data_IF_651265023145
#
_entry.id   IF_651265023145
#
_cell.length_a   1.000
_cell.length_b   1.000
_cell.length_c   1.000
_cell.angle_alpha   90.00
_cell.angle_beta   90.00
_cell.angle_gamma   90.00
#
_symmetry.space_group_name_H-M   'P 1'
#
loop_
_entity.id
_entity.type
_entity.pdbx_description
1 polymer ?
#
# COMPACT_ATOMS: atom_id res chain seq x y z
N UNK A 1 -32.71 8.96 -15.29
CA UNK A 1 -31.59 9.61 -14.92
C UNK A 1 -30.63 9.92 -13.09
N UNK A 2 -29.94 9.91 -12.97
CA UNK A 2 -29.10 9.68 -11.65
C UNK A 2 -28.24 8.83 -11.65
N UNK A 3 -27.16 8.32 -12.27
CA UNK A 3 -25.93 9.10 -11.99
C UNK A 3 -24.90 8.62 -11.58
N UNK A 4 -24.07 8.00 -11.38
CA UNK A 4 -22.94 8.48 -10.69
C UNK A 4 -22.61 6.88 -9.06
N UNK A 5 -22.86 5.67 -9.62
CA UNK A 5 -22.33 4.84 -8.63
C UNK A 5 -20.73 4.32 -9.12
N UNK A 6 -20.04 4.80 -9.73
CA UNK A 6 -18.61 4.64 -10.40
C UNK A 6 -17.82 4.95 -9.31
N UNK A 7 -17.94 5.34 -8.07
CA UNK A 7 -16.65 5.67 -7.06
C UNK A 7 -16.66 5.05 -5.86
N UNK A 8 -16.80 3.66 -6.21
CA UNK A 8 -17.11 2.57 -5.04
C UNK A 8 -15.88 1.43 -4.76
N UNK A 9 -14.89 1.57 -5.72
CA UNK A 9 -13.85 0.42 -5.05
C UNK A 9 -12.83 1.05 -4.39
N UNK A 10 -11.88 0.47 -3.40
CA UNK A 10 -11.08 0.90 -2.90
C UNK A 10 -10.06 0.58 -3.62
N UNK A 11 -9.01 1.09 -3.93
CA UNK A 11 -7.82 0.47 -5.32
C UNK A 11 -6.70 0.46 -4.20
N UNK A 12 -6.55 -0.94 -4.06
CA UNK A 12 -5.25 -1.35 -2.86
C UNK A 12 -4.25 -0.74 -3.27
N UNK A 13 -3.74 -1.46 -4.65
CA UNK A 13 -2.44 -1.04 -5.44
C UNK A 13 -1.83 0.44 -5.42
N UNK A 14 -2.81 1.37 -5.83
CA UNK A 14 -2.18 2.58 -5.44
C UNK A 14 -2.53 2.95 -4.37
N UNK A 15 -2.98 3.22 -3.48
CA UNK A 15 -2.66 3.24 -2.12
C UNK A 15 -1.90 2.55 -1.22
N UNK A 16 -1.71 1.09 -1.42
CA UNK A 16 0.08 0.74 -1.35
C UNK A 16 1.04 1.48 -1.50
N UNK A 17 0.78 1.93 -3.10
CA UNK A 17 2.11 2.96 -3.77
C UNK A 17 2.23 3.91 -3.28
N UNK A 18 1.04 4.94 -2.95
CA UNK A 18 0.82 6.11 -2.58
C UNK A 18 1.64 5.80 -1.08
N UNK A 19 1.24 4.89 -0.29
CA UNK A 19 2.11 5.21 1.36
C UNK A 19 3.20 4.78 1.36
N UNK A 20 3.87 3.94 0.34
CA UNK A 20 4.95 3.49 0.12
C UNK A 20 6.04 4.40 0.14
N UNK A 21 5.29 5.21 -1.14
CA UNK A 21 6.50 5.93 -1.96
C UNK A 21 6.38 6.96 -1.32
N UNK A 22 5.44 7.25 0.00
CA UNK A 22 5.84 8.91 0.29
C UNK A 22 6.19 8.29 2.13
N UNK A 23 6.38 7.16 2.08
CA UNK A 23 7.52 7.20 3.46
C UNK A 23 9.09 7.84 3.45
N UNK A 24 9.69 7.96 4.50
CA UNK A 24 11.43 8.11 3.88
C UNK A 24 11.87 6.75 3.92
N UNK A 25 12.64 6.88 3.01
CA UNK A 25 13.52 6.09 2.51
C UNK A 25 12.62 5.21 1.36
N UNK A 26 11.24 5.51 0.94
CA UNK A 26 10.79 4.25 0.50
C UNK A 26 10.43 3.30 1.13
N UNK A 27 10.79 3.39 2.13
CA UNK A 27 10.48 1.86 2.67
C UNK A 27 9.35 2.04 3.85
N UNK A 28 8.70 1.02 4.42
CA UNK A 28 7.75 1.31 5.53
C UNK A 28 7.57 -0.15 6.39
N UNK A 29 7.52 0.24 7.80
CA UNK A 29 7.23 -1.20 8.50
C UNK A 29 5.53 -1.50 8.48
N UNK A 30 5.41 -3.01 7.99
CA UNK A 30 4.61 -3.15 7.71
C UNK A 30 3.28 -3.01 9.06
N UNK A 31 3.47 -3.06 9.84
CA UNK A 31 2.61 -2.60 11.08
C UNK A 31 1.76 -1.30 10.79
N UNK A 32 2.87 -0.18 10.40
CA UNK A 32 2.77 0.98 10.07
C UNK A 32 1.64 1.13 8.84
N UNK A 33 2.47 0.60 7.60
CA UNK A 33 1.24 0.53 6.50
C UNK A 33 -0.44 -0.51 6.63
N UNK A 34 -0.10 -1.48 7.26
CA UNK A 34 -1.32 -1.76 7.72
C UNK A 34 -2.46 -0.89 8.27
N UNK A 35 -1.74 -0.23 9.30
CA UNK A 35 -2.77 0.94 10.83
C UNK A 35 -3.25 1.72 9.32
N UNK A 36 -2.60 2.50 8.40
CA UNK A 36 -2.85 3.58 7.37
C UNK A 36 -3.61 2.95 6.38
N UNK A 37 -3.33 1.73 5.21
CA UNK A 37 -3.97 1.21 4.57
C UNK A 37 -5.85 0.96 4.86
N UNK A 38 -5.42 0.13 6.49
CA UNK A 38 -6.77 -0.26 6.86
C UNK A 38 -7.66 1.20 7.51
N UNK A 39 -7.14 2.47 8.18
CA UNK A 39 -7.68 3.87 7.61
C UNK A 39 -8.56 4.28 6.59
N UNK A 40 -7.63 4.35 5.80
CA UNK A 40 -7.69 4.54 4.46
C UNK A 40 -9.03 3.92 3.96
N UNK A 41 -9.03 2.50 3.67
CA UNK A 41 -10.17 1.78 3.51
C UNK A 41 -11.43 2.24 4.45
N UNK A 42 -11.45 2.07 5.52
CA UNK A 42 -12.80 2.81 6.56
C UNK A 42 -13.25 3.93 6.67
N UNK A 43 -12.19 4.93 6.09
CA UNK A 43 -13.24 6.21 5.46
C UNK A 43 -13.52 6.12 4.00
N UNK A 44 -13.52 5.59 2.93
CA UNK A 44 -14.11 5.09 1.67
C UNK A 44 -14.96 3.98 1.85
N UNK A 45 -15.04 2.79 2.84
CA UNK A 45 -16.07 1.87 3.12
C UNK A 45 -16.29 1.86 4.57
N UNK A 46 -17.30 3.55 5.19
CA UNK A 46 -17.34 3.17 6.74
C UNK A 46 -18.48 2.21 7.15
N UNK A 47 -19.67 1.66 5.73
CA UNK A 47 -20.45 0.76 6.35
C UNK A 47 -20.12 -0.69 6.21
N UNK A 48 -18.77 -0.94 6.03
CA UNK A 48 -17.97 -2.75 5.57
C UNK A 48 -17.96 -2.75 6.78
N UNK A 49 -18.50 -4.57 7.04
CA UNK A 49 -18.47 -5.93 8.15
C UNK A 49 -16.69 -6.01 8.68
N UNK A 50 -16.33 -5.79 7.45
CA UNK A 50 -14.65 -6.40 7.68
C UNK A 50 -13.94 -6.06 8.67
N UNK A 51 -13.24 -7.39 9.02
CA UNK A 51 -12.41 -7.07 10.75
C UNK A 51 -11.29 -6.27 9.90
N UNK A 52 -10.42 -5.93 11.48
CA UNK A 52 -9.06 -6.19 10.83
C UNK A 52 -8.41 -6.75 10.18
N UNK A 53 -8.64 -7.96 10.72
CA UNK A 53 -7.87 -9.63 10.47
C UNK A 53 -7.75 -9.56 8.71
N UNK A 54 -9.59 -9.57 8.09
CA UNK A 54 -9.99 -9.62 6.80
C UNK A 54 -9.26 -9.02 5.87
N UNK A 55 -9.39 -7.48 6.44
CA UNK A 55 -8.42 -6.27 5.91
C UNK A 55 -6.58 -6.49 5.64
N UNK A 56 -6.27 -6.88 6.98
CA UNK A 56 -5.09 -7.27 6.73
C UNK A 56 -4.71 -8.71 5.96
N UNK A 57 -5.33 -9.43 6.00
CA UNK A 57 -5.37 -10.73 4.87
C UNK A 57 -5.81 -10.36 3.92
N UNK A 58 -6.07 -9.07 3.02
CA UNK A 58 -6.62 -8.35 1.89
C UNK A 58 -5.37 -8.02 1.98
N UNK A 59 -4.71 -7.16 2.43
CA UNK A 59 -3.32 -6.46 2.18
C UNK A 59 -2.58 -7.38 2.10
N UNK A 60 -2.18 -8.28 2.66
CA UNK A 60 -0.77 -9.61 2.40
C UNK A 60 -1.28 -10.06 0.96
N UNK A 61 -2.26 -10.64 0.56
CA UNK A 61 -2.50 -10.56 -0.80
C UNK A 61 -2.17 -9.39 -2.21
N UNK A 62 -2.13 -8.28 -1.80
CA UNK A 62 -2.36 -7.18 -2.61
C UNK A 62 -0.56 -7.17 -2.65
N UNK A 63 0.14 -7.43 -1.00
CA UNK A 63 1.86 -6.93 -1.10
C UNK A 63 2.02 -7.70 -2.44
N UNK A 64 1.46 -9.39 -2.38
CA UNK A 64 1.98 -10.68 -2.89
C UNK A 64 1.88 -10.18 -4.53
N UNK A 65 1.08 -9.44 -4.90
CA UNK A 65 0.84 -9.13 -6.08
C UNK A 65 1.22 -7.63 -7.07
N UNK A 66 1.88 -7.18 -5.91
CA UNK A 66 2.59 -5.66 -6.28
C UNK A 66 3.72 -5.81 -6.98
N UNK A 67 4.18 -5.85 -8.15
CA UNK A 67 5.39 -6.01 -8.92
C UNK A 67 6.31 -4.93 -8.31
N UNK A 68 6.30 -3.53 -7.58
CA UNK A 68 7.02 -2.49 -7.34
C UNK A 68 7.22 -2.88 -5.89
N UNK A 69 6.86 -3.88 -4.89
CA UNK A 69 6.90 -3.93 -4.12
C UNK A 69 8.06 -5.17 -3.31
N UNK A 70 9.01 -4.53 -2.63
CA UNK A 70 9.69 -6.08 -1.97
C UNK A 70 9.31 -5.79 -0.42
N UNK A 71 9.76 -7.10 0.29
CA UNK A 71 9.65 -7.00 2.14
C UNK A 71 10.99 -7.59 1.95
N UNK A 72 11.58 -6.76 3.20
CA UNK A 72 13.03 -7.22 4.06
C UNK A 72 12.85 -7.72 5.71
N UNK A 73 12.56 -8.69 5.98
CA UNK A 73 11.86 -9.23 7.39
C UNK A 73 10.69 -8.03 7.38
N UNK A 74 10.45 -7.57 8.50
CA UNK A 74 8.98 -6.87 8.59
C UNK A 74 8.78 -5.40 7.66
N UNK A 75 10.00 -5.14 6.79
CA UNK A 75 9.89 -3.66 6.31
C UNK A 75 9.24 -4.05 4.93
N UNK A 76 8.26 -3.10 4.14
CA UNK A 76 7.68 -3.14 2.26
C UNK A 76 8.49 -1.56 2.02
N UNK A 77 9.17 -2.11 0.90
CA UNK A 77 9.93 -0.94 0.24
C UNK A 77 9.59 -1.28 -1.45
N UNK A 78 9.83 0.10 -1.82
CA UNK A 78 9.47 0.76 -3.21
C UNK A 78 10.52 -0.19 -3.95
N UNK A 79 10.63 -1.18 -4.84
CA UNK A 79 11.48 -1.47 -5.29
C UNK A 79 12.31 -0.42 -6.93
N UNK A 80 11.69 0.48 -7.40
CA UNK A 80 12.30 1.13 -8.19
C UNK A 80 13.43 2.22 -7.14
N UNK A 81 13.30 2.14 -5.92
CA UNK A 81 14.35 3.16 -5.35
C UNK A 81 16.04 2.61 -5.28
N UNK A 82 15.91 1.06 -5.45
CA UNK A 82 16.97 0.48 -5.16
C UNK A 82 18.06 0.85 -6.54
N UNK A 83 16.89 0.88 -7.65
CA UNK A 83 18.06 0.36 -9.13
C UNK A 83 18.55 2.09 -9.18
N UNK A 84 18.28 2.96 -8.69
CA UNK A 84 18.81 4.90 -8.57
C UNK A 84 19.94 4.70 -7.62
N UNK A 85 20.35 3.92 -6.29
CA UNK A 85 21.44 4.07 -5.44
C UNK A 85 22.45 3.59 -6.09
N UNK A 86 22.29 2.17 -6.75
CA UNK A 86 23.69 1.81 -7.83
C UNK A 86 24.41 2.74 -8.51
N UNK A 87 23.58 3.68 -9.13
CA UNK A 87 23.92 4.67 -10.31
C UNK A 87 25.03 5.71 -9.52
N UNK A 88 24.48 6.18 -8.19
CA UNK A 88 24.98 7.56 -7.30
C UNK A 88 26.72 7.37 -6.61
N UNK A 89 27.24 6.02 -7.23
CA UNK A 89 28.86 6.17 -6.39
C UNK A 89 29.84 5.92 -7.70
N UNK A 90 29.39 6.77 -8.53
CA UNK A 90 30.45 7.32 -9.91
C UNK A 90 30.46 9.33 -9.79
N UNK A 91 31.11 9.84 -8.73
CA UNK A 91 31.17 11.04 -8.94
C UNK A 91 31.88 11.44 -7.91
#
# INVERSE_FOLDING_TARGET
>A
MNGDIWLTSFNWTERIRGIVENSYGKTIDFDKLRKEIIKQYRQVRPDSDKTTKELTNQLEKQLAKAPFIGRMGNDIYYLYYFQTRDNDFDL
#
